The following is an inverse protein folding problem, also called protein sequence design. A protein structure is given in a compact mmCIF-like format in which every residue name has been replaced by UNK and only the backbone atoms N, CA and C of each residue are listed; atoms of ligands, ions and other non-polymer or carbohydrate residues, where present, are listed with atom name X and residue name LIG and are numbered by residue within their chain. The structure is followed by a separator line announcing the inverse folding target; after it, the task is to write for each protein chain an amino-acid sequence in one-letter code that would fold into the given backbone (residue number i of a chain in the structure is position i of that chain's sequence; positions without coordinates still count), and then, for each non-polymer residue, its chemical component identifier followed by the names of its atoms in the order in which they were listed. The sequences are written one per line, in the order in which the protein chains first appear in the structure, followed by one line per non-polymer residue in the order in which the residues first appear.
data_IF_943398160457
#
_entry.id   IF_943398160457
#
_cell.length_a   1.000
_cell.length_b   1.000
_cell.length_c   1.000
_cell.angle_alpha   90.00
_cell.angle_beta   90.00
_cell.angle_gamma   90.00
#
_symmetry.space_group_name_H-M   'P 1'
#
loop_
_entity.id
_entity.type
_entity.pdbx_description
1 polymer ?
#
# COMPACT_ATOMS: atom_id res chain seq x y z
N UNK A 1 60.19 -6.30 24.66
CA UNK A 1 61.06 -7.30 23.77
C UNK A 1 60.40 -7.54 23.33
N UNK A 2 61.19 -8.17 21.71
CA UNK A 2 60.51 -8.72 21.05
C UNK A 2 60.70 -10.20 21.11
N UNK A 3 59.50 -10.76 20.06
CA UNK A 3 59.59 -12.51 19.52
C UNK A 3 59.60 -12.43 18.66
N UNK A 4 60.43 -12.41 17.47
CA UNK A 4 60.13 -12.96 16.36
C UNK A 4 59.55 -14.02 15.93
N UNK A 5 59.65 -14.79 14.45
CA UNK A 5 59.59 -15.37 14.03
C UNK A 5 57.98 -16.09 12.97
N UNK A 6 57.89 -16.50 12.12
CA UNK A 6 58.31 -17.04 10.75
C UNK A 6 57.18 -17.24 9.52
N UNK A 7 58.36 -16.64 8.88
CA UNK A 7 58.04 -17.39 7.25
C UNK A 7 57.18 -18.79 6.63
N UNK A 8 56.19 -18.61 5.63
CA UNK A 8 56.85 -18.95 4.24
C UNK A 8 55.64 -19.23 3.06
N UNK A 9 55.75 -18.40 2.13
CA UNK A 9 55.86 -18.51 0.72
C UNK A 9 55.07 -19.86 0.30
N UNK A 10 53.73 -20.01 -0.61
CA UNK A 10 53.82 -20.07 -2.09
C UNK A 10 52.37 -20.44 -2.80
N UNK A 11 51.77 -19.51 -3.88
CA UNK A 11 51.33 -19.84 -4.71
C UNK A 11 50.22 -21.03 -5.14
N UNK A 12 48.67 -20.44 -5.84
CA UNK A 12 48.32 -20.47 -7.19
C UNK A 12 47.67 -21.61 -7.59
N UNK A 13 46.42 -21.96 -7.71
CA UNK A 13 45.83 -22.53 -9.05
C UNK A 13 44.09 -22.95 -8.76
N UNK A 14 43.48 -22.05 -9.43
CA UNK A 14 42.17 -22.85 -10.19
C UNK A 14 41.15 -22.33 -10.31
N UNK A 15 40.50 -21.90 -11.50
CA UNK A 15 39.62 -20.99 -11.32
C UNK A 15 38.05 -21.39 -11.23
N UNK A 16 36.97 -20.57 -11.49
CA UNK A 16 35.83 -21.08 -12.08
C UNK A 16 35.25 -20.29 -12.36
N UNK A 17 35.10 -19.74 -13.68
CA UNK A 17 34.48 -18.56 -14.29
C UNK A 17 32.92 -18.70 -14.19
N UNK A 18 32.08 -17.79 -13.98
CA UNK A 18 30.90 -18.04 -14.57
C UNK A 18 29.59 -18.04 -13.32
N UNK A 19 29.26 -16.95 -12.80
CA UNK A 19 27.65 -16.34 -13.15
C UNK A 19 27.58 -15.05 -12.51
N UNK A 20 27.51 -14.03 -13.45
CA UNK A 20 27.13 -12.63 -13.16
C UNK A 20 25.84 -13.19 -12.90
N UNK A 21 25.90 -12.60 -11.62
CA UNK A 21 24.21 -12.35 -10.61
C UNK A 21 23.37 -11.05 -11.45
N UNK A 22 22.58 -11.47 -11.96
CA UNK A 22 21.38 -10.58 -12.42
C UNK A 22 21.30 -9.44 -11.29
N UNK A 23 22.20 -8.62 -11.40
CA UNK A 23 21.37 -7.24 -10.91
C UNK A 23 19.98 -7.42 -10.16
N UNK A 24 19.24 -7.67 -9.77
CA UNK A 24 17.54 -7.37 -9.20
C UNK A 24 17.79 -5.59 -9.33
N UNK A 25 16.56 -5.57 -10.95
CA UNK A 25 16.89 -4.09 -10.66
C UNK A 25 15.66 -3.62 -9.53
N UNK A 26 16.31 -2.70 -8.55
CA UNK A 26 15.59 -1.82 -7.44
C UNK A 26 14.61 -1.65 -7.66
N UNK A 27 13.51 -2.72 -7.19
CA UNK A 27 12.37 -2.06 -7.78
C UNK A 27 12.05 -0.21 -7.20
N UNK A 28 11.60 0.28 -8.68
CA UNK A 28 11.71 1.59 -8.67
C UNK A 28 10.60 1.92 -7.67
N UNK A 29 11.26 3.19 -6.37
CA UNK A 29 10.16 3.88 -5.52
C UNK A 29 8.87 3.97 -6.53
N UNK A 30 7.53 4.14 -5.45
CA UNK A 30 6.68 3.95 -6.10
C UNK A 30 6.57 5.92 -5.45
N UNK A 31 6.14 6.58 -6.78
CA UNK A 31 5.91 8.20 -6.53
C UNK A 31 4.42 8.74 -6.04
N UNK A 32 3.85 8.69 -4.85
CA UNK A 32 2.95 9.31 -4.70
C UNK A 32 2.36 10.64 -5.25
N UNK A 33 3.36 11.56 -5.25
CA UNK A 33 3.11 12.68 -5.47
C UNK A 33 2.61 12.43 -7.07
N UNK A 34 2.94 11.80 -7.72
CA UNK A 34 1.90 11.76 -9.13
C UNK A 34 0.46 11.48 -9.13
N UNK A 35 -0.23 10.89 -7.97
CA UNK A 35 -1.07 10.75 -8.37
C UNK A 35 -2.17 11.79 -7.30
N UNK A 36 -3.86 11.82 -7.81
CA UNK A 36 -4.68 12.32 -6.69
C UNK A 36 -4.50 11.64 -5.59
N UNK A 37 -5.17 12.55 -4.44
CA UNK A 37 -5.40 11.60 -3.33
C UNK A 37 -6.91 12.16 -3.22
N UNK A 38 -7.90 11.20 -2.17
CA UNK A 38 -9.41 11.38 -2.20
C UNK A 38 -9.93 10.73 -0.99
N UNK A 39 -10.92 11.21 -0.35
CA UNK A 39 -11.36 10.87 0.68
C UNK A 39 -12.42 9.80 0.70
N UNK A 40 -12.43 8.68 1.16
CA UNK A 40 -13.01 7.38 0.87
C UNK A 40 -13.55 6.54 2.13
N UNK A 41 -14.71 6.07 2.01
CA UNK A 41 -15.16 5.29 2.95
C UNK A 41 -15.17 3.56 2.49
N UNK A 42 -14.39 2.79 2.86
CA UNK A 42 -14.81 1.76 3.00
C UNK A 42 -15.15 0.95 4.18
N UNK A 43 -16.06 -0.02 3.94
CA UNK A 43 -16.89 -1.15 4.65
C UNK A 43 -15.96 -2.58 4.79
N UNK A 44 -16.19 -2.60 5.62
CA UNK A 44 -15.08 -3.91 6.00
C UNK A 44 -15.99 -4.94 6.90
N UNK A 45 -15.42 -6.20 6.74
CA UNK A 45 -16.10 -7.64 7.09
C UNK A 45 -14.91 -8.46 7.94
N UNK A 46 -14.88 -8.48 8.81
CA UNK A 46 -13.97 -9.25 9.54
C UNK A 46 -14.41 -10.48 10.37
N UNK A 47 -13.91 -11.97 10.93
CA UNK A 47 -13.75 -12.35 11.83
C UNK A 47 -12.92 -11.90 13.22
N UNK A 48 -13.10 -11.96 14.00
CA UNK A 48 -12.64 -10.91 15.38
C UNK A 48 -11.83 -11.91 16.20
N UNK A 49 -12.49 -13.43 15.83
CA UNK A 49 -11.80 -14.35 16.59
C UNK A 49 -10.29 -14.61 16.72
N UNK A 50 -9.47 -14.04 15.69
CA UNK A 50 -7.76 -14.22 15.90
C UNK A 50 -7.38 -13.00 16.17
N UNK A 51 -8.19 -11.51 16.16
CA UNK A 51 -7.28 -10.61 16.29
C UNK A 51 -8.18 -9.69 18.28
N UNK A 52 -6.65 -9.09 18.28
CA UNK A 52 -6.85 -8.60 19.49
C UNK A 52 -8.16 -7.23 19.42
N UNK A 53 -9.33 -7.09 18.60
CA UNK A 53 -9.85 -6.37 17.77
C UNK A 53 -9.46 -5.15 17.11
N UNK A 54 -10.28 -4.08 16.55
CA UNK A 54 -10.06 -3.24 15.80
C UNK A 54 -8.77 -2.41 15.80
N UNK A 55 -8.95 -1.69 16.73
CA UNK A 55 -7.93 -0.66 17.08
C UNK A 55 -6.70 -1.20 17.42
N UNK A 56 -5.29 -0.36 17.20
CA UNK A 56 -4.38 -0.95 17.82
C UNK A 56 -4.37 -0.15 18.95
N UNK A 57 -3.80 -0.86 19.68
CA UNK A 57 -3.10 -0.18 21.12
C UNK A 57 -2.42 0.12 21.48
N UNK A 58 -1.23 0.15 20.56
CA UNK A 58 -0.28 0.77 20.52
C UNK A 58 0.95 0.19 20.97
N UNK A 59 0.73 -1.66 21.06
CA UNK A 59 1.62 -2.18 21.96
C UNK A 59 2.77 -3.10 20.44
N UNK A 60 3.53 -1.88 20.25
CA UNK A 60 4.83 -2.51 19.47
C UNK A 60 4.76 -3.87 18.24
N UNK A 61 5.54 -4.48 17.97
CA UNK A 61 5.86 -5.01 17.00
C UNK A 61 4.82 -6.49 16.83
N UNK A 62 4.05 -6.91 17.76
CA UNK A 62 2.78 -8.13 18.31
C UNK A 62 1.87 -7.65 18.08
N UNK A 63 1.57 -6.23 17.81
CA UNK A 63 -0.31 -5.50 17.37
C UNK A 63 -0.83 -6.78 16.00
N UNK A 64 -1.70 -7.49 16.55
CA UNK A 64 -2.49 -8.31 15.77
C UNK A 64 -3.87 -7.90 15.60
N UNK A 65 -3.88 -6.54 15.86
CA UNK A 65 -5.03 -5.67 15.49
C UNK A 65 -5.48 -5.90 13.94
N UNK A 66 -6.86 -5.93 13.36
CA UNK A 66 -7.38 -5.52 12.22
C UNK A 66 -6.76 -4.30 11.56
N UNK A 67 -6.95 -3.36 12.35
CA UNK A 67 -5.87 -2.19 12.05
C UNK A 67 -5.15 -2.31 10.99
N UNK A 68 -3.76 -2.72 12.25
CA UNK A 68 -2.34 -3.13 11.66
C UNK A 68 -2.21 -4.00 10.19
N UNK A 69 -2.76 -4.80 10.25
CA UNK A 69 -3.53 -5.97 9.01
C UNK A 69 -3.75 -4.79 7.52
N UNK A 70 -4.82 -4.25 8.15
CA UNK A 70 -5.59 -3.10 7.33
C UNK A 70 -4.43 -2.30 6.51
N UNK A 71 -4.01 -1.54 7.67
CA UNK A 71 -2.92 -0.97 7.13
C UNK A 71 -1.87 -1.41 6.28
N UNK A 72 -0.95 -2.14 7.03
CA UNK A 72 -0.10 -3.17 6.33
C UNK A 72 -0.55 -3.30 4.68
N UNK A 73 -2.11 -4.33 4.93
CA UNK A 73 -2.18 -4.20 3.50
C UNK A 73 -2.01 -2.99 2.26
N UNK A 74 -2.84 -1.94 2.88
CA UNK A 74 -3.06 -0.45 1.76
C UNK A 74 -1.79 0.04 1.73
N UNK A 75 -0.58 0.30 2.58
CA UNK A 75 0.47 0.05 2.03
C UNK A 75 1.20 -0.61 1.24
N UNK A 76 1.21 -2.00 1.07
CA UNK A 76 1.92 -3.05 0.20
C UNK A 76 1.16 -2.83 -0.92
N UNK A 77 0.02 -2.45 -1.21
CA UNK A 77 -0.54 -2.48 -2.52
C UNK A 77 -0.54 -0.49 -3.23
N UNK A 78 -0.24 0.01 -2.22
CA UNK A 78 0.79 1.39 -2.19
C UNK A 78 -0.90 2.25 -2.60
N UNK A 79 -1.93 1.86 -1.99
CA UNK A 79 -2.79 2.82 -1.66
C UNK A 79 -2.87 3.99 -1.00
N UNK A 80 -2.15 4.08 0.30
CA UNK A 80 -1.29 5.26 1.34
C UNK A 80 -0.20 5.04 1.04
N UNK A 81 0.51 6.27 1.58
CA UNK A 81 1.68 6.26 1.72
C UNK A 81 2.30 5.74 3.42
N UNK A 82 0.77 5.67 4.74
CA UNK A 82 1.37 5.27 6.08
C UNK A 82 0.07 6.24 6.73
N UNK A 83 -0.33 5.03 7.82
CA UNK A 83 -1.46 5.51 8.74
C UNK A 83 -1.17 6.57 9.15
N UNK A 84 -0.44 7.33 9.69
CA UNK A 84 -0.18 8.83 10.01
C UNK A 84 -0.50 9.86 9.30
N UNK A 85 -0.32 9.69 7.62
CA UNK A 85 -0.74 11.21 6.86
C UNK A 85 -2.43 10.45 6.00
N UNK A 86 -3.13 9.35 6.23
CA UNK A 86 -4.01 9.09 5.50
C UNK A 86 -5.03 9.42 6.00
N UNK A 87 -5.18 10.60 7.08
CA UNK A 87 -6.61 11.32 8.06
C UNK A 87 -7.59 9.19 7.84
N UNK A 88 -7.22 8.70 8.98
CA UNK A 88 -8.03 7.88 8.96
C UNK A 88 -8.72 7.86 9.96
N UNK A 89 -9.81 7.39 10.08
CA UNK A 89 -11.29 7.78 11.14
C UNK A 89 -11.78 6.50 11.23
N UNK A 90 -12.81 6.03 12.00
CA UNK A 90 -13.22 4.31 12.31
C UNK A 90 -14.57 5.15 13.11
N UNK A 91 -15.67 3.89 12.60
CA UNK A 91 -17.17 4.42 12.98
C UNK A 91 -17.29 3.67 14.50
N UNK A 92 -16.40 3.04 14.70
CA UNK A 92 -16.97 2.57 16.05
C UNK A 92 -15.16 1.65 16.63
N UNK A 93 -14.88 1.38 18.02
CA UNK A 93 -13.83 0.51 18.15
C UNK A 93 -14.65 -1.09 18.71
N UNK A 94 -13.68 -1.77 18.34
CA UNK A 94 -14.44 -3.45 19.15
C UNK A 94 -13.55 -4.19 19.40
N UNK A 95 -13.86 -4.91 20.73
CA UNK A 95 -13.31 -5.15 21.46
C UNK A 95 -12.75 -6.40 21.27
N UNK A 96 -11.80 -7.42 21.82
CA UNK A 96 -10.59 -8.44 21.32
C UNK A 96 -11.81 -9.71 21.24
N UNK A 97 -12.07 -10.65 20.28
CA UNK A 97 -12.51 -11.71 19.97
C UNK A 97 -13.98 -11.38 19.19
N UNK A 98 -14.31 -10.11 18.91
CA UNK A 98 -15.83 -9.74 18.52
C UNK A 98 -15.45 -9.72 16.49
N UNK A 99 -16.16 -10.12 15.94
CA UNK A 99 -16.55 -10.09 14.96
C UNK A 99 -17.68 -9.09 14.59
N UNK A 100 -17.03 -8.36 13.11
CA UNK A 100 -17.93 -7.17 12.18
C UNK A 100 -17.72 -7.39 11.21
N UNK A 101 -19.32 -7.07 10.75
CA UNK A 101 -19.70 -7.22 9.16
C UNK A 101 -19.70 -5.69 8.98
N UNK A 102 -20.18 -5.33 9.40
CA UNK A 102 -20.48 -3.42 8.34
C UNK A 102 -19.79 -2.31 9.40
N UNK A 103 -18.30 -2.71 9.52
CA UNK A 103 -17.22 -1.88 10.07
C UNK A 103 -17.19 -0.77 8.91
N UNK A 104 -17.21 0.22 9.38
CA UNK A 104 -16.96 1.39 8.14
C UNK A 104 -15.83 2.23 8.69
N UNK A 105 -14.64 2.43 8.13
CA UNK A 105 -13.39 3.30 7.70
C UNK A 105 -13.23 4.43 6.76
N UNK A 106 -13.24 6.03 7.61
CA UNK A 106 -12.35 6.57 6.32
C UNK A 106 -11.14 6.79 6.15
N UNK A 107 -10.90 7.26 5.11
CA UNK A 107 -9.18 7.54 4.66
C UNK A 107 -8.78 7.90 3.71
N UNK A 108 -7.55 8.80 3.39
CA UNK A 108 -7.01 9.31 2.16
C UNK A 108 -6.69 8.43 1.27
N UNK A 109 -7.49 8.24 0.42
CA UNK A 109 -6.47 6.76 -0.50
C UNK A 109 -6.34 7.36 -1.90
N UNK A 110 -5.35 6.98 -2.90
CA UNK A 110 -4.92 7.13 -3.81
C UNK A 110 -5.98 6.99 -5.00
N UNK A 111 -5.98 7.92 -5.80
CA UNK A 111 -7.41 7.56 -7.22
C UNK A 111 -6.59 7.65 -8.48
N UNK A 112 -7.41 6.79 -9.16
CA UNK A 112 -6.98 7.14 -10.64
C UNK A 112 -7.17 8.06 -11.40
N UNK A 113 -8.88 8.66 -11.02
CA UNK A 113 -8.62 10.06 -12.06
C UNK A 113 -8.13 11.25 -11.70
N UNK A 114 -8.25 12.16 -12.78
CA UNK A 114 -7.45 13.52 -12.96
C UNK A 114 -7.64 14.60 -11.73
N UNK A 115 -6.79 15.49 -11.48
CA UNK A 115 -6.93 16.43 -10.60
C UNK A 115 -8.24 16.95 -11.19
N UNK A 116 -8.90 17.37 -10.49
CA UNK A 116 -10.01 18.70 -10.51
C UNK A 116 -11.11 17.97 -11.02
N UNK A 117 -11.46 16.64 -10.91
CA UNK A 117 -12.88 16.32 -11.36
C UNK A 117 -13.67 16.24 -9.53
N UNK A 118 -14.60 17.32 -9.92
CA UNK A 118 -15.58 16.86 -8.38
C UNK A 118 -16.16 15.73 -7.83
N UNK A 119 -15.68 15.65 -6.85
CA UNK A 119 -16.24 14.51 -6.06
C UNK A 119 -17.93 14.44 -6.21
N UNK A 120 -18.56 15.30 -6.67
CA UNK A 120 -20.10 15.16 -6.99
C UNK A 120 -20.27 14.40 -8.18
N UNK A 121 -19.83 14.60 -9.01
CA UNK A 121 -19.75 14.03 -10.25
C UNK A 121 -19.07 13.11 -10.09
N UNK A 122 -18.79 12.15 -9.46
CA UNK A 122 -18.19 10.50 -9.17
C UNK A 122 -19.41 9.50 -8.71
N UNK A 123 -19.42 8.35 -9.43
CA UNK A 123 -20.62 7.01 -9.25
C UNK A 123 -20.27 7.23 -7.85
N UNK A 124 -21.35 7.49 -7.09
CA UNK A 124 -21.24 6.96 -5.37
C UNK A 124 -21.78 5.57 -5.53
N UNK A 125 -21.92 4.52 -5.90
CA UNK A 125 -22.38 3.42 -6.01
C UNK A 125 -21.46 2.84 -7.84
N UNK A 126 -20.46 1.90 -6.96
CA UNK A 126 -20.34 0.64 -8.45
C UNK A 126 -20.74 0.40 -9.14
N UNK A 127 -22.32 0.78 -9.68
CA UNK A 127 -22.88 0.19 -10.39
C UNK A 127 -23.54 1.56 -11.11
N UNK A 128 -22.71 2.51 -11.06
CA UNK A 128 -23.03 4.31 -11.71
C UNK A 128 -22.28 3.90 -13.09
N UNK A 129 -21.49 2.79 -13.05
CA UNK A 129 -20.18 2.89 -14.36
C UNK A 129 -20.28 2.33 -15.34
N UNK A 130 -21.95 1.94 -15.70
CA UNK A 130 -22.00 1.59 -16.72
C UNK A 130 -23.14 2.85 -18.07
N UNK A 131 -23.17 3.96 -17.40
CA UNK A 131 -23.53 5.01 -18.17
C UNK A 131 -22.18 6.22 -18.69
N UNK A 132 -21.24 5.33 -19.57
CA UNK A 132 -20.93 6.74 -19.97
C UNK A 132 -21.31 6.63 -21.43
N UNK A 133 -21.64 7.90 -21.56
CA UNK A 133 -21.81 8.79 -23.32
C UNK A 133 -20.76 8.16 -24.00
N UNK A 134 -20.91 7.20 -24.88
CA UNK A 134 -20.06 7.21 -26.14
C UNK A 134 -20.22 8.23 -27.03
N UNK A 135 -20.38 9.44 -26.85
CA UNK A 135 -20.10 9.99 -27.93
C UNK A 135 -18.84 10.83 -28.76
N UNK A 136 -19.01 10.52 -29.73
CA UNK A 136 -17.48 10.45 -30.63
C UNK A 136 -17.58 12.14 -31.02
N UNK A 137 -16.04 12.54 -31.04
CA UNK A 137 -16.02 14.12 -31.14
C UNK A 137 -17.11 14.31 -32.60
N UNK A 138 -17.72 15.53 -32.59
CA UNK A 138 -18.08 16.14 -33.63
C UNK A 138 -16.80 16.40 -34.59
N UNK A 139 -16.77 16.24 -36.27
CA UNK A 139 -16.50 16.29 -36.87
C UNK A 139 -16.45 18.03 -37.25
N UNK A 140 -14.76 18.20 -37.50
CA UNK A 140 -14.43 19.49 -37.77
C UNK A 140 -15.16 19.82 -39.48
N UNK A 141 -16.37 20.06 -39.41
CA UNK A 141 -16.41 20.73 -40.59
C UNK A 141 -16.29 22.09 -40.69
N UNK A 142 -14.78 22.35 -41.51
CA UNK A 142 -14.40 23.09 -42.09
C UNK A 142 -14.89 23.79 -43.81
N UNK A 143 -15.24 24.86 -43.77
CA UNK A 143 -14.90 25.53 -45.68
C UNK A 143 -16.82 25.40 -45.75
#
# INVERSE_FOLDING_TARGET
AAVAAAAAKKKNMTGKAGKAGKAKKRARAFDFSKHGKRHVALRLAYDGRPYNGLASQGCGEGDNSVERHLFDALCKVKIIESSQTAGFSRSGRTDKGVSAFGQVVALRARSAFAPGRDPATMPLHPCDEDAAPKTPPPAAEGS
#
